data_IF_153920551907
#
_entry.id   IF_153920551907
#
_cell.length_a   1.000
_cell.length_b   1.000
_cell.length_c   1.000
_cell.angle_alpha   90.00
_cell.angle_beta   90.00
_cell.angle_gamma   90.00
#
_symmetry.space_group_name_H-M   'P 1'
#
loop_
_entity.id
_entity.type
_entity.pdbx_description
1 polymer ?
#
# COMPACT_ATOMS: atom_id res chain seq x y z
N UNK A 1 -45.37 24.02 17.85
CA UNK A 1 -45.92 23.40 16.39
C UNK A 1 -44.63 23.00 16.08
N UNK A 2 -44.32 22.01 16.14
CA UNK A 2 -43.17 20.44 15.68
C UNK A 2 -43.62 20.66 14.22
N UNK A 3 -43.31 21.41 13.20
CA UNK A 3 -43.24 21.50 11.35
C UNK A 3 -42.08 20.61 11.30
N UNK A 4 -43.32 19.52 10.68
CA UNK A 4 -42.41 18.07 10.52
C UNK A 4 -41.80 18.72 8.70
N UNK A 5 -40.24 19.20 8.43
CA UNK A 5 -40.05 19.52 7.24
C UNK A 5 -40.45 18.22 6.47
N UNK A 6 -41.17 18.43 5.16
CA UNK A 6 -41.76 17.60 4.19
C UNK A 6 -40.58 16.85 3.44
N UNK A 7 -40.81 15.57 3.71
CA UNK A 7 -39.66 14.53 3.46
C UNK A 7 -39.29 15.03 1.99
N UNK A 8 -39.78 15.13 1.09
CA UNK A 8 -39.35 15.83 -0.20
C UNK A 8 -38.16 16.94 -0.58
N UNK A 9 -38.61 17.76 0.48
CA UNK A 9 -37.91 19.12 0.74
C UNK A 9 -36.44 18.50 1.26
N UNK A 10 -36.29 17.51 2.02
CA UNK A 10 -35.05 17.42 2.59
C UNK A 10 -34.25 16.43 1.86
N UNK A 11 -35.02 15.34 0.83
CA UNK A 11 -34.70 14.78 -0.37
C UNK A 11 -33.91 15.84 -1.37
N UNK A 12 -34.73 16.97 -1.25
CA UNK A 12 -34.60 18.07 -2.75
C UNK A 12 -33.02 18.65 -2.25
N UNK A 13 -32.95 19.04 -1.10
CA UNK A 13 -32.17 19.72 0.10
C UNK A 13 -30.99 18.84 -0.24
N UNK A 14 -31.42 17.89 -0.14
CA UNK A 14 -29.85 16.63 -0.02
C UNK A 14 -29.11 16.30 -1.23
N UNK A 15 -30.24 16.77 -2.58
CA UNK A 15 -29.61 16.45 -4.11
C UNK A 15 -29.05 17.52 -3.90
N UNK A 16 -29.70 18.48 -3.93
CA UNK A 16 -28.67 20.12 -4.13
C UNK A 16 -27.89 20.16 -3.54
N UNK A 17 -27.36 19.69 -2.32
CA UNK A 17 -26.23 20.11 -1.42
C UNK A 17 -25.13 18.47 -2.05
N UNK A 18 -25.52 17.57 -2.79
CA UNK A 18 -24.88 16.87 -3.64
C UNK A 18 -24.63 17.06 -5.19
N UNK A 19 -25.12 18.03 -5.52
CA UNK A 19 -24.99 18.52 -6.67
C UNK A 19 -23.83 19.94 -6.59
N UNK A 20 -23.98 20.63 -5.48
CA UNK A 20 -22.73 21.12 -5.29
C UNK A 20 -21.41 21.09 -4.33
N UNK A 21 -21.55 20.00 -4.16
CA UNK A 21 -20.19 19.25 -3.32
C UNK A 21 -19.13 19.65 -4.02
N UNK A 22 -17.72 20.04 -3.22
CA UNK A 22 -16.86 20.23 -3.99
C UNK A 22 -16.03 19.45 -2.97
N UNK A 23 -14.87 18.96 -4.16
CA UNK A 23 -13.28 18.06 -2.96
C UNK A 23 -12.43 18.80 -2.32
N UNK A 24 -12.95 19.25 -1.24
CA UNK A 24 -12.49 19.94 -0.08
C UNK A 24 -11.04 19.96 -0.23
N UNK A 25 -10.08 18.91 -0.44
CA UNK A 25 -8.63 18.89 -0.67
C UNK A 25 -8.07 19.02 -2.26
N UNK A 26 -9.35 19.51 -2.94
CA UNK A 26 -8.93 19.69 -4.50
C UNK A 26 -7.34 20.31 -4.79
N UNK A 27 -7.27 21.69 -4.38
CA UNK A 27 -5.68 22.55 -4.54
C UNK A 27 -4.66 21.79 -3.57
N UNK A 28 -5.30 21.15 -2.35
CA UNK A 28 -4.17 20.00 -1.58
C UNK A 28 -2.74 18.94 -2.43
N UNK A 29 -4.05 18.64 -3.27
CA UNK A 29 -3.48 17.37 -4.34
C UNK A 29 -2.19 17.70 -4.63
N UNK A 30 -2.35 19.23 -5.20
CA UNK A 30 -0.60 19.55 -5.60
C UNK A 30 0.81 19.34 -4.92
N UNK A 31 0.70 19.12 -3.41
CA UNK A 31 1.71 18.56 -2.62
C UNK A 31 2.17 17.47 -3.70
N UNK A 32 1.81 16.68 -4.33
CA UNK A 32 2.33 15.32 -4.71
C UNK A 32 3.37 16.05 -5.83
N UNK A 33 2.74 16.57 -6.61
CA UNK A 33 3.67 16.91 -7.76
C UNK A 33 4.96 18.46 -7.14
N UNK A 34 4.32 18.97 -6.03
CA UNK A 34 5.17 19.12 -5.36
C UNK A 34 6.28 19.09 -5.00
N UNK A 35 6.71 17.74 -4.42
CA UNK A 35 8.13 16.90 -3.96
C UNK A 35 9.05 17.12 -4.61
N UNK A 36 8.91 16.48 -5.97
CA UNK A 36 9.77 16.21 -7.01
C UNK A 36 10.10 17.66 -7.05
N UNK A 37 9.56 18.73 -7.30
CA UNK A 37 9.84 20.64 -7.65
C UNK A 37 10.64 20.84 -6.08
N UNK A 38 10.38 20.27 -4.96
CA UNK A 38 11.17 20.78 -3.43
C UNK A 38 12.13 20.45 -3.55
N UNK A 39 12.14 19.31 -4.23
CA UNK A 39 13.73 18.47 -4.24
C UNK A 39 14.72 18.80 -5.25
N UNK A 40 14.29 19.10 -6.89
CA UNK A 40 14.96 20.53 -7.64
C UNK A 40 15.21 21.44 -7.15
N UNK A 41 14.30 22.32 -6.44
CA UNK A 41 14.54 23.41 -5.92
C UNK A 41 15.65 23.40 -4.73
N UNK A 42 16.16 21.76 -3.82
CA UNK A 42 16.81 21.99 -2.63
C UNK A 42 18.24 21.58 -3.29
N UNK A 43 18.52 21.04 -4.56
CA UNK A 43 19.31 20.24 -4.93
C UNK A 43 20.10 21.82 -6.23
N UNK A 44 19.10 21.89 -6.51
CA UNK A 44 19.53 23.16 -7.79
C UNK A 44 20.61 24.37 -6.13
N UNK A 45 20.31 24.78 -4.98
CA UNK A 45 20.38 25.47 -4.19
C UNK A 45 21.53 24.75 -3.30
N UNK A 46 21.48 23.56 -3.40
CA UNK A 46 23.23 23.06 -2.92
C UNK A 46 23.74 23.31 -4.08
N UNK A 47 23.90 22.77 -5.14
CA UNK A 47 24.23 23.27 -6.57
C UNK A 47 25.25 24.70 -6.89
N UNK A 48 24.02 25.42 -6.09
CA UNK A 48 24.65 27.06 -6.01
C UNK A 48 26.03 27.31 -4.65
N UNK A 49 25.90 26.09 -3.76
CA UNK A 49 26.53 27.15 -2.28
C UNK A 49 27.03 25.66 -1.55
N UNK A 50 27.69 24.45 -2.02
CA UNK A 50 27.44 23.26 -1.51
C UNK A 50 27.98 23.39 -0.51
N UNK A 51 28.91 23.84 0.16
CA UNK A 51 29.51 23.95 1.33
C UNK A 51 28.68 24.79 2.63
N UNK A 52 27.98 25.31 2.08
CA UNK A 52 27.19 26.12 3.22
C UNK A 52 25.52 25.35 3.45
N UNK A 53 25.20 24.69 1.86
CA UNK A 53 24.18 24.01 1.83
C UNK A 53 23.67 22.64 2.10
N UNK A 54 24.89 22.16 2.49
CA UNK A 54 25.33 20.82 2.60
C UNK A 54 24.29 19.71 2.98
N UNK A 55 23.09 20.74 3.93
CA UNK A 55 21.83 19.60 4.62
C UNK A 55 21.25 19.31 3.22
N UNK A 56 20.90 20.21 2.32
CA UNK A 56 20.06 19.99 1.23
C UNK A 56 20.49 18.69 0.80
N UNK A 57 21.44 18.88 0.34
CA UNK A 57 21.75 16.89 -0.06
C UNK A 57 21.17 16.13 0.82
N UNK A 58 20.40 16.08 1.73
CA UNK A 58 19.96 14.91 2.77
C UNK A 58 18.01 15.36 2.60
N UNK A 59 17.82 15.99 1.88
CA UNK A 59 16.41 16.89 1.61
C UNK A 59 15.47 15.50 1.40
N UNK A 60 15.73 14.08 0.86
CA UNK A 60 14.71 13.36 0.80
C UNK A 60 14.59 12.72 2.34
N UNK A 61 15.95 12.27 3.01
CA UNK A 61 15.56 11.29 4.09
C UNK A 61 15.65 12.29 5.12
N UNK A 62 15.18 13.82 4.85
CA UNK A 62 14.77 14.92 6.14
C UNK A 62 13.46 14.36 6.01
N UNK A 63 12.67 15.00 4.55
CA UNK A 63 11.47 15.11 4.29
C UNK A 63 10.28 13.49 4.89
N UNK A 64 11.38 12.63 4.21
CA UNK A 64 10.55 11.28 4.49
C UNK A 64 10.83 10.78 5.61
N UNK A 65 11.68 10.51 6.19
CA UNK A 65 11.91 10.67 8.21
C UNK A 65 11.37 11.44 8.87
N UNK A 66 11.47 13.05 8.68
CA UNK A 66 11.40 14.25 9.52
C UNK A 66 10.53 14.91 9.28
N UNK A 67 10.00 15.30 8.46
CA UNK A 67 8.79 16.76 7.94
C UNK A 67 6.99 15.90 7.84
N UNK A 68 7.54 15.10 6.92
CA UNK A 68 6.27 14.61 6.95
C UNK A 68 5.69 13.54 8.01
N UNK A 69 6.30 12.92 8.65
CA UNK A 69 5.86 11.97 9.91
C UNK A 69 5.64 13.28 11.25
N UNK A 70 6.07 14.49 11.05
CA UNK A 70 6.12 15.27 12.14
C UNK A 70 4.63 16.01 11.97
N UNK A 71 4.56 16.51 10.68
CA UNK A 71 3.30 17.03 10.14
C UNK A 71 2.13 16.46 10.30
N UNK A 72 2.40 14.86 9.75
CA UNK A 72 1.14 14.04 9.89
C UNK A 72 0.80 14.08 11.47
N UNK A 73 1.89 13.56 12.15
CA UNK A 73 1.06 13.80 13.67
C UNK A 73 0.60 15.11 14.32
N UNK A 74 1.02 15.93 13.54
CA UNK A 74 0.60 17.56 13.95
C UNK A 74 -0.92 17.35 13.44
N UNK A 75 -1.31 16.96 12.02
CA UNK A 75 -2.63 17.36 11.21
C UNK A 75 -3.45 16.32 11.58
N UNK A 76 -2.88 14.95 11.71
CA UNK A 76 -3.60 13.88 12.00
C UNK A 76 -4.70 13.47 11.04
N UNK A 77 -5.94 12.63 11.28
CA UNK A 77 -6.09 11.88 10.17
C UNK A 77 -7.42 12.32 9.27
N UNK A 78 -7.93 12.09 8.22
CA UNK A 78 -8.24 12.33 6.90
C UNK A 78 -10.01 11.54 6.75
N UNK A 79 -10.65 11.40 7.79
CA UNK A 79 -11.57 10.48 7.86
C UNK A 79 -12.82 11.21 6.69
N UNK A 80 -12.77 12.11 6.17
CA UNK A 80 -13.72 12.34 4.74
C UNK A 80 -13.49 11.27 4.02
N UNK A 81 -14.80 10.84 3.15
CA UNK A 81 -15.42 10.24 2.28
C UNK A 81 -15.93 11.08 1.00
N UNK A 82 -15.58 11.12 0.03
CA UNK A 82 -15.77 11.62 -1.43
C UNK A 82 -17.72 10.64 -0.97
N UNK A 83 -18.47 11.28 -1.31
CA UNK A 83 -19.82 10.74 -1.55
C UNK A 83 -20.43 9.96 -2.81
N UNK A 84 -21.00 9.14 -2.67
CA UNK A 84 -21.05 8.04 -4.22
C UNK A 84 -21.54 8.68 -5.38
N UNK A 85 -22.26 9.57 -5.28
CA UNK A 85 -23.07 10.41 -5.86
C UNK A 85 -22.29 11.45 -6.82
N UNK A 86 -20.98 11.35 -6.96
CA UNK A 86 -20.54 12.66 -7.10
C UNK A 86 -18.80 11.79 -7.44
N UNK A 87 -18.80 10.22 -7.30
CA UNK A 87 -17.92 9.53 -7.82
C UNK A 87 -17.55 10.13 -8.80
N UNK A 88 -18.68 9.88 -9.98
CA UNK A 88 -18.51 9.70 -11.47
C UNK A 88 -18.17 11.15 -11.86
N UNK A 89 -17.68 12.04 -11.27
CA UNK A 89 -17.54 13.13 -11.84
C UNK A 89 -16.77 13.02 -12.01
N UNK A 90 -16.04 12.78 -10.50
CA UNK A 90 -14.61 12.95 -10.07
C UNK A 90 -13.49 11.97 -10.70
N UNK A 91 -13.67 10.94 -10.92
CA UNK A 91 -13.27 10.58 -12.37
C UNK A 91 -13.16 10.87 -13.81
N UNK A 92 -13.84 11.14 -13.82
CA UNK A 92 -13.61 12.04 -15.03
C UNK A 92 -13.44 13.07 -15.31
N UNK A 93 -12.91 13.96 -14.44
CA UNK A 93 -12.17 15.25 -14.25
C UNK A 93 -10.94 15.48 -14.11
N UNK A 94 -10.70 15.82 -15.60
CA UNK A 94 -8.37 15.81 -15.81
C UNK A 94 -7.97 16.48 -14.96
N UNK A 95 -8.34 17.28 -14.41
CA UNK A 95 -7.08 18.08 -12.82
C UNK A 95 -6.58 16.68 -12.27
N UNK A 96 -6.97 15.94 -11.83
CA UNK A 96 -6.71 14.87 -11.00
C UNK A 96 -5.79 14.41 -11.87
N UNK A 97 -5.86 13.67 -13.23
CA UNK A 97 -4.81 13.32 -13.91
C UNK A 97 -3.76 14.17 -14.58
N UNK A 98 -3.83 15.57 -14.38
CA UNK A 98 -2.99 16.15 -14.79
C UNK A 98 -1.88 16.21 -13.36
N UNK A 99 -2.47 16.49 -12.17
CA UNK A 99 -1.51 16.44 -11.17
C UNK A 99 -0.68 14.90 -10.86
N UNK A 100 -1.38 14.10 -11.59
CA UNK A 100 -0.14 12.85 -11.29
C UNK A 100 0.76 12.99 -12.49
N UNK A 101 0.46 13.26 -13.72
CA UNK A 101 1.17 13.68 -14.67
C UNK A 101 2.29 14.91 -14.15
N UNK A 102 1.90 15.81 -13.66
CA UNK A 102 2.87 16.74 -13.13
C UNK A 102 3.71 16.11 -12.75
N UNK A 103 4.27 15.12 -11.64
CA UNK A 103 4.73 15.00 -10.70
C UNK A 103 6.57 14.48 -11.95
N UNK A 104 6.04 14.02 -13.18
CA UNK A 104 7.30 13.54 -14.08
C UNK A 104 8.57 14.48 -14.18
N UNK A 105 7.88 15.61 -14.84
CA UNK A 105 8.87 16.93 -15.47
C UNK A 105 10.00 16.86 -14.20
N UNK A 106 9.01 17.18 -13.15
CA UNK A 106 10.18 17.56 -12.27
C UNK A 106 11.38 16.54 -11.46
N UNK A 107 10.59 15.45 -11.36
CA UNK A 107 11.28 13.89 -10.66
C UNK A 107 12.45 14.30 -11.45
N UNK A 108 12.41 13.85 -13.37
CA UNK A 108 13.74 13.82 -14.18
C UNK A 108 14.68 15.01 -14.07
N UNK A 109 13.99 16.36 -14.03
CA UNK A 109 14.83 17.27 -14.03
C UNK A 109 15.86 17.19 -12.46
N UNK A 110 15.31 16.93 -11.35
CA UNK A 110 15.96 16.52 -10.11
C UNK A 110 17.19 15.58 -10.46
N UNK A 111 16.71 14.32 -11.11
CA UNK A 111 16.97 13.24 -11.44
C UNK A 111 18.51 13.23 -12.04
N UNK A 112 18.22 14.15 -13.02
CA UNK A 112 19.10 14.54 -13.80
C UNK A 112 20.35 15.50 -13.68
N UNK A 113 19.86 16.56 -12.88
CA UNK A 113 20.89 17.53 -11.83
C UNK A 113 21.57 16.57 -11.13
N UNK A 114 21.08 15.49 -10.49
CA UNK A 114 22.22 15.38 -9.20
C UNK A 114 22.87 14.35 -10.04
N UNK A 115 22.49 13.93 -11.39
CA UNK A 115 23.24 12.58 -11.93
C UNK A 115 24.91 13.73 -12.32
N UNK A 116 24.13 14.55 -12.76
CA UNK A 116 25.63 15.71 -13.48
C UNK A 116 26.06 16.17 -12.10
N UNK A 117 25.77 16.83 -11.26
CA UNK A 117 26.55 16.96 -9.94
C UNK A 117 27.64 15.73 -9.49
N UNK A 118 27.01 14.65 -9.84
CA UNK A 118 27.84 13.97 -9.41
C UNK A 118 28.65 13.28 -9.90
N UNK A 119 28.24 13.60 -11.20
CA UNK A 119 29.47 13.24 -12.32
C UNK A 119 30.61 13.86 -12.33
N UNK A 120 30.23 15.26 -12.21
CA UNK A 120 31.14 16.52 -12.76
C UNK A 120 31.89 16.90 -11.55
N UNK A 121 31.50 17.10 -10.38
CA UNK A 121 31.97 17.43 -8.99
C UNK A 121 32.99 16.42 -8.69
N UNK A 122 34.69 16.44 -8.93
CA UNK A 122 35.58 15.70 -8.37
C UNK A 122 35.81 16.05 -6.53
N UNK A 123 35.10 16.89 -5.94
CA UNK A 123 35.60 17.01 -4.47
C UNK A 123 34.06 16.93 -3.83
N UNK A 124 33.26 16.05 -4.39
CA UNK A 124 31.80 15.98 -3.67
C UNK A 124 32.43 14.57 -2.49
N UNK A 125 32.66 15.07 -1.16
CA UNK A 125 32.46 14.87 0.11
C UNK A 125 30.91 13.91 -0.08
N UNK A 126 31.84 12.23 0.42
CA UNK A 126 31.11 11.04 0.46
C UNK A 126 29.90 10.88 1.47
N UNK A 127 29.33 12.38 2.24
CA UNK A 127 28.23 12.51 3.40
C UNK A 127 27.44 13.07 2.12
N UNK A 128 27.46 13.94 1.42
CA UNK A 128 26.74 15.16 0.33
C UNK A 128 26.21 13.65 -0.94
N UNK A 129 27.46 13.15 -1.45
CA UNK A 129 27.26 11.99 -2.34
C UNK A 129 25.80 10.98 -2.01
N UNK A 130 25.99 9.93 -0.80
CA UNK A 130 24.98 9.55 -0.06
C UNK A 130 23.73 10.09 -0.18
N UNK A 131 23.67 11.55 0.75
CA UNK A 131 22.76 11.92 0.72
C UNK A 131 21.67 12.36 -0.63
N UNK A 132 22.77 12.89 -1.98
CA UNK A 132 22.02 13.17 -3.42
C UNK A 132 21.49 11.51 -3.52
N UNK A 133 22.40 10.22 -3.21
CA UNK A 133 21.51 9.39 -3.82
C UNK A 133 20.73 8.85 -2.93
N UNK A 134 20.48 9.16 -2.43
CA UNK A 134 18.87 8.61 -1.04
C UNK A 134 18.12 9.81 -1.31
N UNK A 135 18.39 11.17 -1.58
CA UNK A 135 17.23 11.73 -2.04
C UNK A 135 16.43 12.01 -3.16
N UNK A 136 17.49 11.42 -4.41
CA UNK A 136 17.11 11.13 -5.39
C UNK A 136 15.97 9.61 -5.57
N UNK A 137 16.89 8.76 -5.08
CA UNK A 137 16.23 7.44 -4.68
C UNK A 137 14.37 7.35 -4.00
N UNK A 138 14.48 8.51 -3.14
CA UNK A 138 13.39 8.78 -2.03
C UNK A 138 12.35 9.51 -3.05
N UNK A 139 13.28 10.54 -3.91
CA UNK A 139 11.83 11.16 -5.20
C UNK A 139 11.70 9.96 -6.36
N UNK A 140 12.59 9.02 -6.56
CA UNK A 140 11.95 8.21 -7.32
C UNK A 140 11.36 7.07 -6.95
N UNK A 141 11.63 6.61 -6.04
CA UNK A 141 10.84 5.88 -4.78
C UNK A 141 9.04 6.60 -4.84
N UNK A 142 9.33 7.21 -4.44
CA UNK A 142 7.80 8.24 -4.28
C UNK A 142 7.23 8.22 -5.94
N UNK A 143 8.06 8.51 -6.44
CA UNK A 143 7.33 8.79 -8.39
C UNK A 143 6.90 7.43 -8.76
N UNK A 144 7.21 5.88 -7.91
CA UNK A 144 6.44 4.67 -7.98
C UNK A 144 5.04 5.21 -7.97
N UNK A 145 4.66 5.59 -6.83
CA UNK A 145 2.97 6.11 -6.98
C UNK A 145 2.39 6.73 -7.81
N UNK A 146 3.30 7.31 -8.66
CA UNK A 146 2.76 8.02 -9.87
C UNK A 146 2.72 7.13 -10.63
N UNK A 147 3.00 6.03 -11.17
CA UNK A 147 3.74 5.04 -11.69
C UNK A 147 2.49 3.72 -11.31
N UNK A 148 2.33 3.90 -10.44
CA UNK A 148 1.19 2.75 -10.06
C UNK A 148 -0.23 3.41 -10.42
N UNK A 149 -0.49 4.66 -10.09
CA UNK A 149 -2.08 5.10 -10.19
C UNK A 149 -1.87 4.77 -11.91
N UNK A 150 -0.53 5.66 -12.79
CA UNK A 150 -0.98 5.82 -14.22
C UNK A 150 -1.40 3.82 -14.89
N UNK A 151 -0.62 3.16 -14.04
CA UNK A 151 -0.64 1.39 -14.71
C UNK A 151 -2.21 1.33 -14.74
N UNK A 152 -3.07 1.38 -13.98
CA UNK A 152 -4.38 1.21 -13.44
C UNK A 152 -4.97 1.68 -15.21
N UNK A 153 -4.65 2.68 -15.57
CA UNK A 153 -5.59 3.19 -16.58
C UNK A 153 -5.50 2.78 -17.67
N UNK A 154 -6.45 2.69 -18.50
CA UNK A 154 -6.37 2.29 -20.15
C UNK A 154 -5.46 2.25 -21.13
N UNK A 155 -5.58 3.76 -20.74
CA UNK A 155 -5.01 4.72 -21.95
C UNK A 155 -3.18 4.40 -22.28
N UNK A 156 -3.38 4.31 -23.68
CA UNK A 156 -1.78 3.97 -24.16
C UNK A 156 -0.53 4.85 -23.28
N UNK A 157 -0.94 6.54 -23.32
CA UNK A 157 -0.26 7.46 -23.13
C UNK A 157 -0.13 7.18 -21.37
N UNK A 158 -0.99 6.87 -20.83
CA UNK A 158 -0.97 6.87 -19.50
C UNK A 158 -0.19 5.21 -18.58
N UNK A 159 -0.09 4.63 -19.53
CA UNK A 159 1.15 3.28 -19.47
C UNK A 159 2.33 3.65 -20.22
N UNK A 160 2.45 4.42 -20.88
CA UNK A 160 3.74 5.30 -21.45
C UNK A 160 4.35 5.89 -20.04
N UNK A 161 3.47 6.56 -19.52
CA UNK A 161 3.97 7.75 -18.60
C UNK A 161 4.21 7.07 -17.13
N UNK A 162 3.04 5.70 -17.05
CA UNK A 162 3.76 4.87 -15.92
C UNK A 162 4.89 4.18 -15.91
N UNK A 163 5.70 3.89 -16.97
CA UNK A 163 6.75 3.42 -17.24
C UNK A 163 7.81 4.19 -17.61
N UNK A 164 7.38 5.54 -17.87
CA UNK A 164 8.60 6.89 -17.44
C UNK A 164 8.65 6.94 -16.32
N UNK A 165 7.62 7.24 -15.23
CA UNK A 165 7.88 7.24 -14.30
C UNK A 165 8.83 6.03 -12.92
N UNK A 166 8.95 4.96 -13.67
CA UNK A 166 9.42 3.59 -12.92
C UNK A 166 10.95 3.57 -13.54
N UNK A 167 11.32 4.12 -15.10
CA UNK A 167 12.46 3.93 -15.71
C UNK A 167 13.32 4.85 -14.67
N UNK A 168 13.66 5.69 -14.07
CA UNK A 168 14.37 5.61 -13.16
C UNK A 168 15.36 4.80 -12.00
N UNK A 169 14.06 3.85 -11.46
CA UNK A 169 14.30 2.87 -11.30
C UNK A 169 14.52 1.39 -11.23
N UNK A 170 14.33 1.57 -12.92
CA UNK A 170 14.35 0.10 -13.45
C UNK A 170 13.06 -1.16 -12.82
N UNK A 171 12.37 -0.40 -12.28
CA UNK A 171 11.01 -1.35 -11.59
C UNK A 171 10.13 -1.25 -12.68
N UNK A 172 10.37 -0.90 -14.24
CA UNK A 172 8.93 -0.91 -14.65
C UNK A 172 8.45 -1.92 -15.16
N UNK A 173 8.87 -3.26 -14.93
CA UNK A 173 7.79 -4.28 -14.52
C UNK A 173 6.79 -4.79 -13.72
N UNK A 174 6.66 -3.20 -13.09
CA UNK A 174 5.71 -3.24 -12.01
C UNK A 174 4.82 -2.94 -12.57
N UNK A 175 4.50 -2.03 -13.95
CA UNK A 175 3.41 -1.50 -14.67
C UNK A 175 2.45 -2.89 -15.39
N UNK A 176 3.35 -4.22 -15.31
CA UNK A 176 2.77 -5.08 -15.80
C UNK A 176 2.08 -5.98 -14.41
N UNK A 177 3.26 -6.44 -13.88
CA UNK A 177 3.17 -7.11 -12.00
C UNK A 177 1.84 -6.73 -11.66
N UNK A 178 1.94 -5.42 -11.19
CA UNK A 178 0.64 -4.81 -10.17
C UNK A 178 -0.57 -4.97 -10.33
N UNK A 179 -0.83 -4.57 -11.82
CA UNK A 179 -2.48 -4.53 -11.99
C UNK A 179 -2.84 -5.95 -12.38
N UNK A 180 -1.65 -7.24 -12.79
CA UNK A 180 -2.44 -8.08 -13.27
C UNK A 180 -2.20 -9.33 -12.44
N UNK A 181 -1.36 -8.55 -11.53
CA UNK A 181 -0.04 -10.62 -10.76
C UNK A 181 -0.63 -10.02 -9.00
N UNK A 182 -0.17 -9.18 -8.68
CA UNK A 182 -0.44 -8.76 -7.42
C UNK A 182 -1.84 -8.70 -6.91
N UNK A 183 -2.34 -7.41 -7.32
CA UNK A 183 -3.75 -7.22 -7.36
C UNK A 183 -4.33 -8.06 -7.56
N UNK A 184 -4.30 -9.43 -8.43
CA UNK A 184 -5.11 -11.12 -8.44
C UNK A 184 -4.55 -11.49 -7.53
N UNK A 185 -3.89 -11.65 -6.54
CA UNK A 185 -2.99 -12.62 -5.67
C UNK A 185 -3.01 -12.05 -4.24
N UNK A 186 -3.13 -10.94 -4.26
CA UNK A 186 -2.56 -10.02 -2.95
C UNK A 186 -3.53 -10.75 -1.45
N UNK A 187 -2.65 -10.49 -0.67
CA UNK A 187 -3.06 -11.62 0.62
C UNK A 187 -3.60 -13.01 0.31
N UNK A 188 -2.30 -14.00 -0.54
CA UNK A 188 -2.08 -15.05 -0.74
C UNK A 188 -1.03 -15.80 -0.85
N UNK A 189 -0.72 -17.08 0.10
CA UNK A 189 0.77 -17.31 -0.40
C UNK A 189 1.52 -17.55 -1.46
N UNK A 190 0.74 -17.26 -2.80
CA UNK A 190 1.73 -17.26 -4.17
C UNK A 190 1.78 -15.78 -4.54
N UNK A 191 1.39 -14.80 -3.81
CA UNK A 191 2.04 -13.26 -4.29
C UNK A 191 3.09 -13.23 -3.22
N UNK A 192 3.98 -12.79 -4.22
CA UNK A 192 5.59 -12.49 -3.64
C UNK A 192 5.18 -10.92 -2.80
N UNK A 193 4.26 -10.45 -3.14
CA UNK A 193 4.24 -8.93 -2.72
C UNK A 193 3.35 -9.34 -1.29
N UNK A 194 2.63 -10.32 -1.06
CA UNK A 194 2.42 -10.40 0.45
C UNK A 194 3.08 -10.96 1.13
N UNK A 195 3.26 -10.15 2.28
CA UNK A 195 4.36 -10.21 3.65
C UNK A 195 4.06 -11.58 4.73
N UNK A 196 4.68 -11.75 5.18
CA UNK A 196 4.12 -12.93 6.39
C UNK A 196 5.12 -12.75 7.74
N UNK A 197 3.98 -12.58 8.22
CA UNK A 197 4.19 -13.08 9.76
C UNK A 197 5.22 -13.35 10.48
N UNK A 198 6.31 -13.18 10.59
CA UNK A 198 7.27 -12.88 11.50
C UNK A 198 8.14 -13.19 10.29
N UNK A 199 8.10 -12.88 8.84
CA UNK A 199 9.16 -12.81 8.34
C UNK A 199 9.60 -11.24 8.01
N UNK A 200 11.03 -11.19 8.08
CA UNK A 200 11.70 -9.92 8.61
C UNK A 200 11.76 -9.02 6.56
N UNK A 201 11.57 -7.83 6.78
CA UNK A 201 12.02 -6.93 5.68
C UNK A 201 13.31 -7.59 4.47
N UNK A 202 13.84 -7.94 4.98
CA UNK A 202 15.15 -8.67 4.60
C UNK A 202 15.63 -10.14 4.22
N UNK A 203 14.25 -10.48 4.78
CA UNK A 203 13.63 -11.75 4.23
C UNK A 203 13.05 -11.64 2.47
N UNK A 204 12.17 -10.57 2.71
CA UNK A 204 11.05 -10.76 2.08
C UNK A 204 11.70 -10.05 0.90
N UNK A 205 12.36 -8.63 1.38
CA UNK A 205 13.12 -8.06 -0.12
C UNK A 205 13.47 -8.88 -1.53
N UNK A 206 14.48 -9.91 -1.30
CA UNK A 206 14.55 -10.88 -2.68
C UNK A 206 13.71 -11.96 -3.08
N UNK A 207 12.86 -11.75 -2.03
CA UNK A 207 11.58 -12.51 -2.52
C UNK A 207 10.80 -12.10 -3.10
N UNK A 208 10.01 -10.92 -2.78
CA UNK A 208 9.34 -9.65 -3.47
C UNK A 208 9.66 -9.77 -4.72
N UNK A 209 11.01 -9.05 -4.67
CA UNK A 209 11.97 -8.57 -6.17
C UNK A 209 11.75 -9.56 -7.56
N UNK A 210 12.29 -11.13 -6.94
CA UNK A 210 12.31 -11.77 -7.83
C UNK A 210 11.21 -12.62 -8.27
N UNK A 211 10.16 -12.64 -7.03
CA UNK A 211 8.72 -13.18 -7.45
C UNK A 211 8.27 -12.27 -8.53
N UNK A 212 8.41 -11.19 -8.20
CA UNK A 212 7.30 -9.96 -9.15
C UNK A 212 7.91 -10.26 -10.53
N UNK A 213 9.44 -9.93 -10.74
CA UNK A 213 9.90 -10.53 -12.07
C UNK A 213 9.40 -11.36 -12.79
N UNK A 214 9.42 -12.35 -12.24
CA UNK A 214 9.18 -13.82 -12.42
C UNK A 214 7.37 -13.79 -12.92
N UNK A 215 6.83 -13.30 -12.15
CA UNK A 215 5.32 -13.11 -12.05
C UNK A 215 5.15 -11.81 -13.51
N UNK A 216 5.81 -11.27 -13.48
CA UNK A 216 5.58 -10.06 -14.77
C UNK A 216 5.69 -10.65 -16.21
N UNK A 217 6.73 -11.38 -16.04
CA UNK A 217 7.20 -12.41 -16.95
C UNK A 217 6.14 -13.17 -17.36
N UNK A 218 5.79 -13.74 -16.48
CA UNK A 218 4.47 -15.38 -17.32
C UNK A 218 3.18 -14.32 -17.61
N UNK A 219 2.45 -13.28 -17.01
CA UNK A 219 1.50 -12.51 -17.21
C UNK A 219 1.88 -12.10 -18.60
N UNK A 220 3.22 -11.40 -18.65
CA UNK A 220 3.15 -11.04 -20.12
C UNK A 220 3.33 -11.77 -21.23
N UNK A 221 4.46 -13.49 -21.11
CA UNK A 221 3.78 -14.14 -21.95
C UNK A 221 2.78 -14.92 -22.36
N UNK A 222 1.88 -14.83 -21.15
CA UNK A 222 0.36 -15.10 -21.59
C UNK A 222 -0.20 -14.67 -22.29
N UNK A 223 -0.24 -13.49 -22.11
CA UNK A 223 -0.73 -12.62 -22.90
C UNK A 223 -0.47 -12.10 -24.05
N UNK A 224 1.12 -12.42 -24.97
CA UNK A 224 1.11 -12.31 -26.12
C UNK A 224 1.08 -13.61 -26.88
N UNK A 225 0.97 -14.55 -26.01
CA UNK A 225 0.90 -16.18 -26.39
C UNK A 225 -1.03 -16.22 -26.89
N UNK A 226 -1.78 -15.62 -26.17
CA UNK A 226 -3.41 -15.48 -26.49
C UNK A 226 -3.51 -14.51 -27.58
N UNK A 227 -2.52 -13.66 -28.02
CA UNK A 227 -2.40 -12.51 -29.51
C UNK A 227 -1.71 -13.50 -30.65
N UNK A 228 -0.98 -14.55 -30.57
CA UNK A 228 -0.28 -15.22 -31.56
C UNK A 228 1.42 -14.58 -31.54
N UNK A 229 1.63 -13.85 -30.50
CA UNK A 229 2.90 -13.00 -30.27
C UNK A 229 3.93 -14.04 -30.38
N UNK A 230 4.92 -13.40 -29.98
CA UNK A 230 6.33 -14.28 -29.23
C UNK A 230 6.60 -13.18 -28.33
N UNK A 231 7.82 -13.71 -27.25
CA UNK A 231 7.71 -12.80 -26.49
C UNK A 231 8.52 -11.78 -27.24
N UNK A 232 9.67 -11.68 -27.90
CA UNK A 232 10.35 -10.83 -28.91
C UNK A 232 9.36 -9.79 -29.49
N UNK A 233 7.65 -10.02 -29.29
CA UNK A 233 7.32 -8.71 -30.10
C UNK A 233 7.38 -7.33 -29.49
N UNK A 234 7.32 -5.99 -30.11
CA UNK A 234 7.22 -4.52 -30.18
C UNK A 234 6.23 -4.44 -29.03
N UNK A 235 4.98 -5.44 -29.45
CA UNK A 235 4.11 -5.19 -28.38
C UNK A 235 4.12 -5.51 -27.09
N UNK A 236 5.58 -6.23 -26.67
CA UNK A 236 6.15 -6.62 -25.09
C UNK A 236 6.05 -5.54 -24.43
N UNK A 237 5.43 -5.37 -23.07
CA UNK A 237 5.09 -4.13 -22.24
C UNK A 237 6.29 -4.21 -21.27
N UNK A 238 7.10 -5.18 -20.91
CA UNK A 238 8.13 -5.70 -20.41
C UNK A 238 9.53 -4.94 -21.43
N UNK A 239 9.20 -5.72 -22.20
CA UNK A 239 10.63 -5.07 -23.38
C UNK A 239 10.66 -3.73 -23.77
N UNK A 240 9.58 -3.32 -23.49
CA UNK A 240 9.43 -1.61 -24.15
C UNK A 240 10.04 -0.61 -22.78
N UNK A 241 9.17 -1.33 -21.25
CA UNK A 241 10.21 -0.89 -20.00
C UNK A 241 11.63 -0.92 -19.67
N UNK A 242 11.71 -2.13 -19.60
CA UNK A 242 13.55 -2.09 -19.80
C UNK A 242 14.11 -1.44 -20.97
N UNK A 243 13.88 -1.17 -21.84
CA UNK A 243 14.04 -0.79 -23.11
C UNK A 243 14.33 0.98 -22.66
N UNK A 244 13.08 1.45 -22.25
CA UNK A 244 13.06 2.62 -21.24
C UNK A 244 13.77 2.60 -20.28
N UNK A 245 14.05 2.08 -19.44
CA UNK A 245 15.01 2.03 -18.08
C UNK A 245 16.53 1.88 -18.54
N UNK A 246 16.71 1.24 -19.66
CA UNK A 246 17.98 1.29 -20.33
C UNK A 246 18.75 1.96 -21.03
N UNK A 247 17.52 3.18 -21.67
CA UNK A 247 18.00 4.52 -22.04
C UNK A 247 17.99 5.29 -21.10
N UNK A 248 17.11 5.55 -20.21
CA UNK A 248 17.55 5.96 -18.72
C UNK A 248 18.98 6.62 -18.36
N UNK A 249 18.84 5.16 -17.93
CA UNK A 249 20.42 4.92 -17.43
C UNK A 249 21.48 5.46 -18.03
N UNK A 250 21.44 5.35 -19.57
CA UNK A 250 22.15 5.26 -20.89
C UNK A 250 22.63 7.35 -20.53
N UNK A 251 21.65 7.71 -20.55
CA UNK A 251 21.77 9.09 -20.52
C UNK A 251 22.38 9.61 -19.33
N UNK A 252 21.42 9.04 -18.11
CA UNK A 252 22.29 9.46 -17.06
C UNK A 252 24.04 8.59 -17.12
N UNK A 253 24.53 7.74 -17.29
CA UNK A 253 25.62 7.44 -17.38
C UNK A 253 26.46 8.49 -18.52
N UNK A 254 25.59 9.16 -20.00
CA UNK A 254 26.21 10.00 -20.63
C UNK A 254 26.30 11.71 -19.86
N UNK A 255 25.39 11.98 -19.12
CA UNK A 255 25.78 12.85 -18.62
C UNK A 255 26.51 13.63 -17.51
N UNK A 256 26.15 12.18 -16.51
CA UNK A 256 27.36 12.31 -15.62
C UNK A 256 28.57 11.58 -15.41
N UNK A 257 28.89 10.89 -16.18
CA UNK A 257 29.69 9.93 -17.12
C UNK A 257 30.21 8.77 -16.19
N UNK A 258 31.29 8.13 -16.31
CA UNK A 258 31.25 6.44 -15.33
C UNK A 258 31.36 6.96 -13.91
N UNK A 259 31.66 8.15 -13.66
CA UNK A 259 31.66 7.94 -12.18
C UNK A 259 29.96 8.51 -11.43
N UNK A 260 29.37 8.52 -12.23
CA UNK A 260 27.87 8.13 -11.85
C UNK A 260 27.54 6.98 -11.46
N UNK A 261 28.19 6.10 -12.05
CA UNK A 261 27.33 5.01 -12.25
C UNK A 261 26.96 4.36 -10.51
N UNK A 262 27.39 4.39 -9.82
CA UNK A 262 27.58 3.88 -8.47
C UNK A 262 26.22 4.39 -7.68
N UNK A 263 26.08 5.64 -8.26
CA UNK A 263 24.88 6.54 -7.81
C UNK A 263 23.35 6.46 -8.48
N UNK A 264 23.80 6.02 -10.15
CA UNK A 264 22.62 5.51 -10.40
C UNK A 264 22.03 3.87 -9.78
N UNK A 265 22.99 3.43 -9.63
CA UNK A 265 22.61 1.93 -9.17
C UNK A 265 22.24 2.40 -7.98
N UNK A 266 22.79 2.99 -6.56
CA UNK A 266 22.17 3.43 -5.39
C UNK A 266 21.25 4.08 -5.18
N UNK A 267 20.89 5.16 -6.29
CA UNK A 267 19.16 5.45 -6.10
C UNK A 267 18.37 4.34 -6.63
N UNK A 268 18.51 3.88 -7.93
CA UNK A 268 17.42 2.85 -8.49
C UNK A 268 17.18 1.73 -7.30
N UNK A 269 17.85 1.04 -6.51
CA UNK A 269 18.08 0.40 -5.48
C UNK A 269 17.15 0.59 -4.50
N UNK A 270 17.47 2.10 -3.86
CA UNK A 270 16.80 2.51 -2.86
C UNK A 270 15.34 2.98 -3.60
N UNK A 271 15.10 3.53 -4.72
CA UNK A 271 13.79 3.92 -4.69
C UNK A 271 12.70 2.59 -5.10
N UNK A 272 13.77 1.27 -5.79
CA UNK A 272 12.96 0.34 -6.06
C UNK A 272 12.72 -0.75 -4.44
N UNK A 273 13.61 -0.18 -3.51
CA UNK A 273 13.88 -1.10 -2.00
C UNK A 273 12.33 0.01 -0.98
N UNK A 274 11.92 1.44 -1.34
CA UNK A 274 10.95 1.88 -1.10
C UNK A 274 9.75 1.92 -1.59
N UNK A 275 9.42 0.83 -2.55
CA UNK A 275 7.87 0.34 -3.20
C UNK A 275 7.78 -0.93 -2.07
N UNK A 276 9.35 -2.06 -2.16
CA UNK A 276 8.84 -3.10 -1.78
C UNK A 276 8.41 -3.17 -0.34
N UNK A 277 9.26 -1.87 0.96
CA UNK A 277 8.97 -2.00 2.26
C UNK A 277 7.24 -1.30 2.38
N UNK A 278 7.12 -0.67 1.66
CA UNK A 278 5.51 -0.11 1.20
C UNK A 278 4.38 -1.48 1.15
N UNK A 279 5.06 -2.38 0.32
CA UNK A 279 4.36 -3.57 0.14
C UNK A 279 4.39 -4.23 1.68
N UNK A 280 5.50 -4.30 1.87
CA UNK A 280 5.89 -5.52 3.08
C UNK A 280 5.08 -4.59 4.31
N UNK A 281 4.95 -3.86 4.33
CA UNK A 281 4.08 -2.66 5.48
C UNK A 281 2.65 -3.05 5.33
N UNK A 282 1.62 -2.98 3.79
CA UNK A 282 1.02 -3.05 3.41
C UNK A 282 0.29 -4.50 3.71
N UNK A 283 1.14 -5.30 3.46
CA UNK A 283 0.07 -7.14 3.49
C UNK A 283 0.73 -7.81 5.06
N UNK A 284 1.20 -6.91 5.49
CA UNK A 284 2.01 -7.85 6.83
C UNK A 284 1.00 -8.81 7.50
N UNK A 285 1.31 -10.40 7.32
CA UNK A 285 0.27 -11.23 8.28
C UNK A 285 -1.39 -11.54 7.53
N UNK A 286 -1.28 -10.53 6.76
CA UNK A 286 -3.13 -11.09 6.05
C UNK A 286 -2.61 -11.98 5.21
N UNK A 287 -4.07 -13.02 5.15
CA UNK A 287 -4.55 -14.24 4.16
C UNK A 287 -5.94 -13.90 3.81
N UNK A 288 -6.34 -14.83 2.45
CA UNK A 288 -7.72 -14.67 2.05
C UNK A 288 -7.92 -16.24 2.14
N UNK A 289 -8.97 -16.88 2.53
CA UNK A 289 -9.62 -17.57 3.13
C UNK A 289 -9.56 -18.61 1.44
N UNK A 290 -9.47 -19.52 1.80
CA UNK A 290 -10.71 -20.61 0.17
C UNK A 290 -11.29 -20.97 0.82
N UNK A 291 -12.48 -21.32 0.29
CA UNK A 291 -13.88 -21.90 0.04
C UNK A 291 -13.65 -23.53 0.17
N UNK A 292 -14.80 -24.15 0.14
CA UNK A 292 -14.72 -25.54 0.39
C UNK A 292 -14.30 -26.27 -0.90
N UNK A 293 -14.38 -25.23 -2.31
CA UNK A 293 -13.55 -26.18 -3.63
C UNK A 293 -12.41 -25.31 -3.56
N UNK A 294 -11.71 -24.63 -2.70
CA UNK A 294 -10.17 -24.64 -2.83
C UNK A 294 -10.25 -23.02 -3.26
N UNK A 295 -10.90 -22.31 -3.47
CA UNK A 295 -11.01 -20.98 -4.25
C UNK A 295 -11.12 -20.14 -3.39
N UNK A 296 -9.77 -19.28 -3.68
CA UNK A 296 -9.96 -17.79 -2.81
C UNK A 296 -11.34 -17.14 -3.15
N UNK A 297 -11.47 -16.35 -1.28
CA UNK A 297 -12.51 -15.46 -1.61
C UNK A 297 -12.10 -13.94 -2.44
N UNK A 298 -13.11 -13.64 -3.11
CA UNK A 298 -12.76 -11.68 -3.41
C UNK A 298 -12.20 -11.18 -2.23
N UNK A 299 -10.68 -10.46 -3.34
CA UNK A 299 -10.21 -9.16 -2.10
C UNK A 299 -11.39 -8.29 -1.56
N UNK A 300 -10.95 -7.95 -0.31
CA UNK A 300 -12.00 -7.24 0.62
C UNK A 300 -10.76 -6.32 1.71
N UNK A 301 -11.69 -5.16 1.95
CA UNK A 301 -10.89 -3.98 2.97
C UNK A 301 -9.66 -4.59 4.00
N UNK A 302 -10.10 -5.93 4.40
CA UNK A 302 -9.30 -6.45 5.35
C UNK A 302 -8.71 -7.12 4.99
N UNK A 303 -8.63 -7.68 3.89
CA UNK A 303 -6.93 -8.10 3.26
C UNK A 303 -5.72 -7.16 2.99
N UNK A 304 -5.58 -5.89 3.22
CA UNK A 304 -4.67 -5.00 3.41
C UNK A 304 -4.81 -3.84 4.71
N UNK A 305 -3.54 -3.83 5.41
CA UNK A 305 -3.47 -3.02 6.28
C UNK A 305 -3.88 -1.18 4.97
N UNK A 306 -4.45 -0.66 6.13
CA UNK A 306 -4.75 0.96 6.31
C UNK A 306 -4.22 1.95 6.85
N UNK A 307 -4.11 3.17 6.55
CA UNK A 307 -3.48 4.56 7.28
C UNK A 307 -4.47 5.76 6.94
N UNK A 308 -4.67 6.34 7.49
CA UNK A 308 -5.62 7.61 6.89
C UNK A 308 -5.30 9.15 7.19
N UNK A 309 -3.76 8.82 7.65
CA UNK A 309 -2.61 10.23 7.60
C UNK A 309 -3.25 11.62 6.47
N UNK A 310 -3.44 12.52 6.99
CA UNK A 310 -3.92 13.29 5.46
C UNK A 310 -2.93 13.61 4.69
N UNK A 311 -1.72 14.10 5.32
CA UNK A 311 -0.13 14.65 4.61
C UNK A 311 0.50 13.36 3.80
N UNK A 312 0.27 12.58 3.74
CA UNK A 312 1.16 11.53 3.55
C UNK A 312 -0.05 10.77 2.61
N UNK A 313 -1.46 11.39 2.80
CA UNK A 313 -2.38 10.95 1.64
C UNK A 313 -2.13 11.69 0.76
N UNK A 314 -1.90 13.20 0.70
CA UNK A 314 -2.15 13.94 -0.18
C UNK A 314 -0.46 13.70 -1.01
N UNK A 315 0.40 13.71 -0.53
CA UNK A 315 1.69 12.92 -1.07
C UNK A 315 1.60 12.01 -1.63
N UNK A 316 1.20 11.07 -1.69
CA UNK A 316 1.31 10.01 -2.10
C UNK A 316 -0.05 9.17 -3.15
N UNK A 317 -1.29 10.15 -3.23
CA UNK A 317 -2.04 10.22 -3.58
C UNK A 317 -3.58 9.50 -3.18
N UNK A 318 -3.33 9.50 -1.74
CA UNK A 318 -4.08 8.43 -0.95
C UNK A 318 -3.85 7.25 -0.82
N UNK A 319 -2.53 6.88 -1.33
CA UNK A 319 -1.92 5.27 -1.26
C UNK A 319 -2.51 4.45 -0.08
N UNK A 320 -1.96 5.41 1.16
CA UNK A 320 -2.59 4.75 2.37
C UNK A 320 -4.14 4.55 2.12
N UNK A 321 -5.17 4.59 1.85
CA UNK A 321 -6.35 4.17 1.93
C UNK A 321 -6.40 2.50 0.77
N UNK A 322 -5.75 1.95 1.15
CA UNK A 322 -5.42 0.61 0.28
C UNK A 322 -5.87 -0.10 0.08
N UNK A 323 -6.71 -0.77 1.11
CA UNK A 323 -7.71 -1.28 1.52
C UNK A 323 -8.60 -1.08 0.65
N UNK A 324 -9.49 0.09 0.22
CA UNK A 324 -9.75 0.34 -0.84
C UNK A 324 -9.68 0.02 -2.52
N UNK A 325 -8.38 0.58 -1.85
CA UNK A 325 -7.36 0.58 -3.46
C UNK A 325 -7.56 -1.03 -4.14
N UNK A 326 -7.52 -2.19 -3.06
CA UNK A 326 -7.41 -3.72 -3.22
C UNK A 326 -8.36 -3.96 -3.37
N UNK A 327 -9.73 -3.88 -3.20
CA UNK A 327 -11.11 -3.89 -3.11
C UNK A 327 -11.74 -3.53 -4.18
N UNK A 328 -11.35 -2.17 -4.70
CA UNK A 328 -11.54 -1.22 -5.74
C UNK A 328 -10.33 -1.28 -6.96
N UNK A 329 -9.56 -1.91 -7.31
CA UNK A 329 -7.91 -1.66 -8.14
C UNK A 329 -8.57 -0.21 -9.64
N UNK A 330 -9.84 -0.40 -9.86
CA UNK A 330 -9.88 1.09 -10.66
C UNK A 330 -10.57 2.49 -10.43
N UNK A 331 -10.51 2.58 -9.11
CA UNK A 331 -10.80 3.96 -8.16
C UNK A 331 -9.56 4.46 -8.48
N UNK A 332 -9.87 5.80 -9.14
CA UNK A 332 -8.59 6.79 -9.09
C UNK A 332 -8.71 7.37 -7.53
N UNK A 333 -7.25 8.15 -6.98
CA UNK A 333 -7.16 7.96 -5.57
C UNK A 333 -7.72 8.92 -4.78
N UNK A 334 -8.30 10.25 -5.76
CA UNK A 334 -9.39 11.07 -5.54
C UNK A 334 -10.63 10.73 -4.91
N UNK A 335 -11.01 9.26 -5.37
CA UNK A 335 -12.09 8.88 -4.98
C UNK A 335 -12.54 7.39 -4.05
N UNK A 336 -10.65 7.11 -3.63
CA UNK A 336 -10.73 6.34 -2.35
C UNK A 336 -11.38 6.71 -0.85
N UNK A 337 -11.92 5.64 -0.76
CA UNK A 337 -12.65 5.64 1.03
C UNK A 337 -12.04 4.72 1.43
N UNK A 338 -11.82 5.51 3.05
CA UNK A 338 -11.63 4.90 4.42
C UNK A 338 -13.00 3.96 4.98
N UNK A 339 -12.62 2.88 5.26
CA UNK A 339 -13.52 1.65 5.93
C UNK A 339 -13.34 1.70 7.54
N UNK A 340 -13.97 1.79 8.55
CA UNK A 340 -14.24 1.37 9.92
C UNK A 340 -13.53 0.23 10.00
N UNK A 341 -13.74 -0.84 9.63
CA UNK A 341 -13.89 -1.99 9.79
C UNK A 341 -11.97 -2.63 9.09
N UNK A 342 -11.46 -1.89 8.48
CA UNK A 342 -10.50 -2.44 7.91
C UNK A 342 -9.30 -1.89 8.96
N UNK A 343 -8.45 -3.23 8.70
CA UNK A 343 -6.94 -3.14 9.62
C UNK A 343 -6.34 -1.68 9.54
N UNK A 344 -6.11 -1.16 10.55
CA UNK A 344 -5.44 0.44 10.22
C UNK A 344 -3.98 0.05 11.12
N UNK A 345 -2.55 0.82 10.26
CA UNK A 345 -1.33 0.58 10.57
C UNK A 345 -1.64 1.66 12.18
N UNK A 346 -0.76 1.91 12.76
CA UNK A 346 -0.15 2.67 14.12
C UNK A 346 -0.12 4.10 13.48
N UNK A 347 -0.19 4.25 12.36
CA UNK A 347 0.80 5.46 12.12
C UNK A 347 0.97 4.95 10.58
N UNK A 348 1.38 6.89 9.84
CA UNK A 348 1.37 6.89 8.18
C UNK A 348 2.30 6.11 8.07
N UNK A 349 2.80 5.99 6.44
CA UNK A 349 3.44 5.25 5.82
C UNK A 349 4.82 5.62 5.94
N UNK A 350 5.32 6.99 5.87
CA UNK A 350 6.49 7.65 6.19
C UNK A 350 7.21 6.72 7.49
N UNK A 351 6.04 7.16 8.66
CA UNK A 351 6.24 6.58 9.96
C UNK A 351 6.88 4.97 10.31
N UNK A 352 6.36 4.12 9.81
CA UNK A 352 6.26 2.97 9.49
C UNK A 352 7.13 2.62 9.12
N UNK A 353 8.32 3.07 8.08
CA UNK A 353 9.08 2.99 7.01
C UNK A 353 10.49 2.24 8.28
N UNK A 354 10.87 3.28 9.24
CA UNK A 354 12.04 2.52 9.90
C UNK A 354 11.50 1.55 11.31
N UNK A 355 10.76 1.44 11.26
CA UNK A 355 10.26 0.00 12.52
C UNK A 355 10.13 -1.25 11.11
N UNK A 356 10.04 -1.08 9.99
CA UNK A 356 9.64 -2.27 8.88
C UNK A 356 11.12 -2.42 8.76
N UNK A 357 12.01 -1.90 9.26
CA UNK A 357 13.68 -1.98 8.69
C UNK A 357 14.16 -2.89 9.48
N UNK A 358 13.98 -2.76 10.92
CA UNK A 358 13.87 -3.31 12.09
C UNK A 358 13.08 -4.54 12.60
N UNK A 359 13.61 -5.90 12.33
CA UNK A 359 12.51 -6.94 12.64
C UNK A 359 11.95 -6.84 14.09
N UNK A 360 13.01 -6.53 15.51
CA UNK A 360 12.57 -6.57 16.86
C UNK A 360 11.42 -5.58 17.00
N UNK A 361 11.94 -4.29 16.29
CA UNK A 361 10.51 -3.27 16.69
C UNK A 361 9.23 -3.54 15.63
N UNK A 362 9.57 -3.88 14.00
CA UNK A 362 7.92 -4.48 13.74
C UNK A 362 7.53 -5.42 13.91
N UNK A 363 7.92 -6.45 14.70
CA UNK A 363 7.31 -7.67 15.14
C UNK A 363 6.73 -7.18 16.64
N UNK A 364 7.48 -6.30 17.19
CA UNK A 364 6.24 -5.71 18.71
C UNK A 364 5.58 -4.83 18.02
N UNK A 365 5.18 -4.43 17.51
CA UNK A 365 4.32 -3.28 16.95
C UNK A 365 3.20 -4.15 16.25
N UNK A 366 3.58 -5.07 15.29
CA UNK A 366 2.68 -5.95 14.27
C UNK A 366 2.11 -6.77 14.69
N UNK A 367 3.05 -7.42 15.18
CA UNK A 367 2.03 -8.93 15.36
C UNK A 367 1.06 -9.45 15.77
N UNK A 368 0.79 -8.38 17.11
CA UNK A 368 -0.83 -8.27 18.00
C UNK A 368 -1.66 -7.94 17.25
N UNK A 369 -1.19 -6.99 16.21
CA UNK A 369 -2.60 -6.27 15.43
C UNK A 369 -2.93 -7.13 14.45
N UNK A 370 -1.91 -8.11 13.86
CA UNK A 370 -2.75 -9.57 13.03
C UNK A 370 -3.37 -10.04 13.62
N UNK A 371 -3.02 -10.83 15.36
CA UNK A 371 -3.54 -11.51 15.54
C UNK A 371 -5.09 -10.95 16.42
N UNK A 372 -5.01 -9.98 16.43
CA UNK A 372 -6.13 -9.03 17.04
C UNK A 372 -7.77 -8.81 15.81
N UNK A 373 -6.71 -8.70 14.52
CA UNK A 373 -7.60 -8.67 13.12
C UNK A 373 -8.34 -9.55 13.21
N UNK A 374 -7.56 -11.20 13.30
CA UNK A 374 -8.20 -12.15 13.35
C UNK A 374 -8.59 -13.07 14.42
N UNK A 375 -8.80 -12.02 15.89
CA UNK A 375 -9.57 -12.31 16.84
C UNK A 375 -8.82 -13.43 17.43
N UNK A 376 -7.94 -13.62 17.63
CA UNK A 376 -6.74 -15.10 17.75
C UNK A 376 -7.18 -16.16 16.93
N UNK A 377 -7.24 -16.28 15.75
CA UNK A 377 -7.55 -17.48 15.10
C UNK A 377 -6.16 -17.16 14.11
N UNK A 378 -5.03 -17.90 14.80
CA UNK A 378 -3.93 -18.40 14.13
C UNK A 378 -3.99 -19.01 12.82
N UNK A 379 -5.20 -19.78 12.56
CA UNK A 379 -5.44 -20.64 11.40
C UNK A 379 -5.13 -19.95 9.93
N UNK A 380 -5.84 -18.44 10.23
CA UNK A 380 -6.04 -17.36 8.99
C UNK A 380 -4.82 -16.01 8.84
N UNK A 381 -3.95 -16.54 9.73
CA UNK A 381 -2.66 -15.54 9.37
C UNK A 381 -1.83 -16.27 8.37
N UNK A 382 -0.80 -15.25 7.27
CA UNK A 382 -0.17 -15.90 6.34
C UNK A 382 1.43 -15.51 7.37
N UNK A 383 1.57 -16.67 7.93
CA UNK A 383 2.80 -16.96 8.70
C UNK A 383 4.13 -17.41 7.70
N UNK A 384 5.76 -16.81 8.37
CA UNK A 384 6.61 -17.20 7.77
C UNK A 384 6.77 -18.77 8.34
N UNK A 385 6.88 -19.65 7.11
CA UNK A 385 7.21 -21.50 7.20
C UNK A 385 8.48 -21.46 8.03
N UNK A 386 9.46 -20.72 8.28
CA UNK A 386 10.18 -21.30 9.08
C UNK A 386 10.34 -20.78 10.40
N UNK A 387 9.22 -19.71 10.97
CA UNK A 387 8.91 -19.79 12.10
C UNK A 387 7.74 -19.58 12.64
N UNK A 388 7.00 -20.87 11.86
CA UNK A 388 5.38 -21.03 12.02
C UNK A 388 5.18 -21.89 13.14
N UNK A 389 6.19 -22.58 14.01
CA UNK A 389 6.19 -23.23 15.40
C UNK A 389 6.40 -22.41 16.28
N UNK A 390 7.50 -21.69 16.10
CA UNK A 390 7.80 -20.13 17.12
C UNK A 390 6.48 -19.94 17.27
N UNK A 391 6.12 -19.32 16.47
CA UNK A 391 4.88 -18.25 16.41
C UNK A 391 3.48 -19.01 17.01
N UNK A 392 3.18 -20.02 16.27
CA UNK A 392 2.05 -21.07 17.29
C UNK A 392 2.65 -21.14 18.72
N UNK A 393 3.82 -21.37 19.30
CA UNK A 393 4.08 -21.87 20.36
C UNK A 393 4.17 -20.36 20.89
N UNK A 394 4.72 -19.25 20.42
CA UNK A 394 3.81 -17.83 21.03
C UNK A 394 2.88 -17.32 21.53
N UNK A 395 2.33 -17.22 20.65
CA UNK A 395 0.81 -16.76 20.57
C UNK A 395 -0.78 -17.75 20.99
N UNK A 396 -0.01 -19.11 20.47
CA UNK A 396 -1.21 -20.24 21.11
C UNK A 396 -1.50 -19.64 22.13
N UNK A 397 -3.01 -19.41 22.26
CA UNK A 397 -3.31 -19.96 23.82
C UNK A 397 -3.33 -21.40 24.26
N UNK A 398 -2.82 -21.91 25.25
CA UNK A 398 -2.95 -22.94 26.11
C UNK A 398 -4.32 -23.59 25.70
N UNK A 399 -4.86 -24.85 24.89
CA UNK A 399 -6.44 -25.27 25.22
C UNK A 399 -6.29 -25.43 25.83
N UNK A 400 -6.69 -25.43 26.83
CA UNK A 400 -7.60 -25.67 28.49
C UNK A 400 -8.27 -27.15 27.80
N UNK A 401 -7.93 -28.45 28.41
CA UNK A 401 -8.91 -28.84 27.75
C UNK A 401 -9.98 -29.05 28.51
N UNK A 402 -10.99 -28.75 27.76
CA UNK A 402 -12.37 -29.37 28.18
C UNK A 402 -12.14 -30.99 28.51
N UNK A 403 -12.28 -31.35 29.48
CA UNK A 403 -12.65 -32.36 30.37
C UNK A 403 -13.56 -33.08 29.92
N UNK A 404 -13.73 -34.50 28.55
CA UNK A 404 -15.02 -34.99 28.03
C UNK A 404 -16.05 -35.32 29.51
N UNK A 405 -16.97 -34.40 29.49
CA UNK A 405 -18.15 -35.12 29.87
C UNK A 405 -18.68 -36.12 29.54
N UNK A 406 -18.65 -37.09 31.02
CA UNK A 406 -18.45 -38.24 31.36
C UNK A 406 -19.98 -38.59 31.49
N UNK A 407 -21.22 -38.95 30.25
CA UNK A 407 -22.75 -39.45 30.47
C UNK A 407 -22.43 -40.79 31.21
N UNK A 408 -22.72 -40.33 32.58
CA UNK A 408 -23.37 -41.10 33.26
C UNK A 408 -24.87 -42.18 32.71
N UNK A 409 -24.65 -42.85 31.85
CA UNK A 409 -25.91 -43.82 31.65
C UNK A 409 -26.33 -44.58 32.83
N UNK A 410 -27.50 -43.86 33.82
CA UNK A 410 -28.28 -44.12 34.59
C UNK A 410 -29.54 -45.68 33.90
N UNK A 411 -29.66 -46.77 34.39
CA UNK A 411 -30.24 -47.97 33.66
C UNK A 411 -31.16 -48.62 34.48
N UNK A 412 -32.38 -48.07 34.73
CA UNK A 412 -33.44 -48.90 34.63
C UNK A 412 -34.14 -48.82 35.87
N UNK A 413 -35.38 -48.42 36.14
CA UNK A 413 -36.69 -49.75 36.62
C UNK A 413 -37.72 -49.35 35.59
N UNK A 414 -38.33 -50.41 35.06
CA UNK A 414 -39.82 -50.74 34.65
C UNK A 414 -40.28 -51.10 36.00
N UNK A 415 -41.39 -50.68 36.73
CA UNK A 415 -42.71 -51.47 36.66
C UNK A 415 -43.74 -50.92 36.89
N UNK A 416 -45.07 -50.82 36.54
CA UNK A 416 -46.21 -50.68 36.39
C UNK A 416 -47.26 -50.71 37.88
N UNK A 417 -48.00 -49.68 37.45
CA UNK A 417 -49.22 -49.93 38.31
C UNK A 417 -49.94 -49.19 39.64
N UNK A 418 -51.31 -48.80 39.33
CA UNK A 418 -52.04 -47.86 39.86
C UNK A 418 -51.66 -46.78 40.53
N UNK A 419 -52.55 -46.13 41.41
CA UNK A 419 -54.17 -45.77 40.97
C UNK A 419 -54.91 -44.25 41.80
N UNK A 420 -55.53 -43.50 41.58
CA UNK A 420 -56.59 -42.74 42.36
C UNK A 420 -55.98 -41.58 43.29
N UNK A 421 -57.00 -40.39 43.48
CA UNK A 421 -56.56 -39.40 44.02
C UNK A 421 -55.99 -38.14 44.05
N UNK A 422 -56.72 -37.03 43.55
CA UNK A 422 -57.56 -36.23 44.20
C UNK A 422 -56.82 -35.23 45.11
N UNK A 423 -57.56 -33.93 44.37
CA UNK A 423 -57.35 -32.64 45.82
C UNK A 423 -55.84 -32.07 44.93
N UNK A 424 -56.78 -30.65 44.51
CA UNK A 424 -56.98 -29.70 44.71
C UNK A 424 -55.54 -28.52 45.62
N UNK A 425 -55.50 -27.03 44.87
CA UNK A 425 -55.30 -25.97 45.41
C UNK A 425 -53.70 -25.68 46.25
N UNK A 426 -53.55 -24.36 46.43
CA UNK A 426 -53.64 -23.51 46.18
C UNK A 426 -51.76 -22.58 45.99
N UNK A 427 -52.13 -21.52 45.25
CA UNK A 427 -51.67 -19.74 45.75
C UNK A 427 -50.51 -20.16 46.51
N UNK A 428 -49.30 -18.90 46.09
CA UNK A 428 -49.30 -18.31 46.75
C UNK A 428 -47.89 -17.66 46.06
N UNK A 429 -48.16 -16.19 45.61
CA UNK A 429 -47.13 -15.68 45.10
C UNK A 429 -46.19 -14.85 46.43
N UNK A 430 -45.74 -14.62 46.69
CA UNK A 430 -44.75 -12.66 47.86
C UNK A 430 -43.04 -12.01 46.39
N UNK A 431 -43.55 -11.28 46.09
CA UNK A 431 -43.06 -10.66 45.78
C UNK A 431 -41.91 -9.86 46.72
N UNK A 432 -40.39 -9.29 46.56
CA UNK A 432 -39.87 -8.23 46.36
C UNK A 432 -38.86 -7.47 45.18
#
# INVERSE_FOLDING_TARGET
>A
MNAKVPEDILEQTARAAEADWKDPKRYLWLLSPALPAIGLAAISAYAVAPKKLRALAWVGPIMVHGVIPAVDKMVGDDEANPPESVIGRLEQDKYYSWIVKGFIPAQYAATFLATWLVGRRKDMPLSDYLGLTLSIGAINGIAINTGHELSHKHDKMDRFLSMLALAPTGYTHFAVEHPYGHHKRVATPEDPASSRMGESFWKFLPRTVIGGFKSAYKIEKERLARKGKSFWSKENELLQGWALSAGVFGAMAAVGGVRSLPFIAGQAAYGASLLEVINYIEHYGLMRQKDAKGKYERTRPEHSWNSNQLVSNLFLYQLQRHSDHHAHPTRSFQTLRNFEDAPTLPGGYASMLLPAYFPSWWYGLMDRLVIDHYKGDLSRINMDPERREELLAKYGQPVVAVAPAVEAADAGSKDTIAETGSGESTLKAVNS
#
